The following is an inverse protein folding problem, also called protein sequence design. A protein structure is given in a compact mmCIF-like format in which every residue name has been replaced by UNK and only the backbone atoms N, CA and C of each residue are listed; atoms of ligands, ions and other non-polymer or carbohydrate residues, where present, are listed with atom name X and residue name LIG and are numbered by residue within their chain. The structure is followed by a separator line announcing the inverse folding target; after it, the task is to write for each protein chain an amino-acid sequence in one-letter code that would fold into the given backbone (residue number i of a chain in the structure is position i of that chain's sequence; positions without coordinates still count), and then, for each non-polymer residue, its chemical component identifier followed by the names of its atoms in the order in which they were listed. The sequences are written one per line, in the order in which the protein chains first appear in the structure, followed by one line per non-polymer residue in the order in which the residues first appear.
data_IF_170651090213
#
_entry.id   IF_170651090213
#
_cell.length_a   1.000
_cell.length_b   1.000
_cell.length_c   1.000
_cell.angle_alpha   90.00
_cell.angle_beta   90.00
_cell.angle_gamma   90.00
#
_symmetry.space_group_name_H-M   'P 1'
#
loop_
_entity.id
_entity.type
_entity.pdbx_description
1 polymer ?
#
# COMPACT_ATOMS: atom_id res chain seq x y z
N UNK A 1 -4.95 -55.28 -2.19
CA UNK A 1 -4.67 -54.00 -2.32
C UNK A 1 -4.81 -52.69 -1.26
N UNK A 2 -4.02 -52.13 -0.45
CA UNK A 2 -4.41 -51.64 0.56
C UNK A 2 -5.42 -50.31 0.37
N UNK A 3 -6.16 -50.43 0.90
CA UNK A 3 -7.38 -49.08 1.07
C UNK A 3 -6.67 -47.64 1.83
N UNK A 4 -5.41 -47.98 2.02
CA UNK A 4 -4.99 -46.81 3.41
C UNK A 4 -4.14 -45.77 2.50
N UNK A 5 -3.61 -46.26 1.45
CA UNK A 5 -2.93 -45.20 0.45
C UNK A 5 -3.88 -44.01 -0.40
N UNK A 6 -5.14 -44.76 -0.88
CA UNK A 6 -5.74 -43.69 -1.87
C UNK A 6 -6.42 -42.81 -0.75
N UNK A 7 -6.64 -43.67 0.37
CA UNK A 7 -7.22 -41.84 1.72
C UNK A 7 -6.48 -40.90 2.29
N UNK A 8 -5.17 -41.70 2.38
CA UNK A 8 -4.10 -40.79 2.68
C UNK A 8 -3.87 -39.78 1.86
N UNK A 9 -3.69 -40.00 0.24
CA UNK A 9 -3.51 -39.15 -0.98
C UNK A 9 -5.05 -38.08 -0.81
N UNK A 10 -6.16 -38.65 -0.77
CA UNK A 10 -7.30 -37.41 -0.75
C UNK A 10 -6.94 -36.57 0.78
N UNK A 11 -6.63 -37.24 1.52
CA UNK A 11 -5.90 -36.20 3.05
C UNK A 11 -5.19 -35.12 2.75
N UNK A 12 -4.25 -35.39 2.22
CA UNK A 12 -3.30 -34.76 1.62
C UNK A 12 -3.39 -33.57 0.49
N UNK A 13 -4.51 -33.98 -0.06
CA UNK A 13 -4.51 -32.90 -1.45
C UNK A 13 -5.99 -32.06 -0.36
N UNK A 14 -6.71 -33.05 0.47
CA UNK A 14 -7.38 -31.82 1.21
C UNK A 14 -7.27 -30.66 1.51
N UNK A 15 -5.71 -31.25 2.75
CA UNK A 15 -5.01 -30.27 3.27
C UNK A 15 -4.13 -29.42 2.26
N UNK A 16 -3.56 -29.80 1.41
CA UNK A 16 -3.37 -28.48 0.56
C UNK A 16 -4.43 -28.01 -0.32
N UNK A 17 -5.54 -28.30 -0.62
CA UNK A 17 -6.37 -27.37 -0.96
C UNK A 17 -6.67 -26.26 0.29
N UNK A 18 -7.63 -26.94 1.62
CA UNK A 18 -7.84 -26.10 2.44
C UNK A 18 -6.55 -25.18 2.53
N UNK A 19 -5.40 -25.93 2.84
CA UNK A 19 -4.21 -24.19 3.09
C UNK A 19 -3.84 -23.50 2.10
N UNK A 20 -4.37 -23.85 0.37
CA UNK A 20 -4.22 -23.27 -0.11
C UNK A 20 -5.67 -22.00 -0.46
N UNK A 21 -6.26 -22.63 -0.16
CA UNK A 21 -7.87 -21.42 0.10
C UNK A 21 -7.90 -20.69 1.60
N UNK A 22 -7.24 -21.25 2.49
CA UNK A 22 -6.83 -20.08 3.27
C UNK A 22 -5.65 -19.56 3.52
N UNK A 23 -4.96 -19.87 2.48
CA UNK A 23 -3.57 -18.60 2.10
C UNK A 23 -3.87 -17.83 1.18
N UNK A 24 -5.00 -18.31 0.44
CA UNK A 24 -5.52 -17.07 -0.24
C UNK A 24 -6.55 -16.68 0.43
N UNK A 25 -7.03 -16.62 1.52
CA UNK A 25 -8.47 -16.07 2.30
C UNK A 25 -7.08 -14.81 2.78
N UNK A 26 -6.35 -15.38 3.54
CA UNK A 26 -5.11 -14.47 4.33
C UNK A 26 -4.65 -13.65 3.53
N UNK A 27 -4.16 -13.78 2.14
CA UNK A 27 -3.56 -12.96 1.15
C UNK A 27 -4.81 -11.86 1.00
N UNK A 28 -6.21 -12.25 0.30
CA UNK A 28 -6.97 -11.46 0.10
C UNK A 28 -7.96 -10.17 1.55
N UNK A 29 -7.62 -10.90 3.05
CA UNK A 29 -7.86 -9.97 3.81
C UNK A 29 -6.47 -8.59 4.12
N UNK A 30 -5.37 -9.34 4.14
CA UNK A 30 -3.79 -8.86 4.11
C UNK A 30 -4.15 -7.66 2.51
N UNK A 31 -4.55 -7.72 1.22
CA UNK A 31 -4.79 -6.63 0.71
C UNK A 31 -5.95 -6.05 1.21
N UNK A 32 -7.50 -6.33 1.07
CA UNK A 32 -8.33 -5.53 1.88
C UNK A 32 -7.81 -4.41 2.42
N UNK A 33 -7.20 -5.02 3.43
CA UNK A 33 -6.45 -4.51 5.00
C UNK A 33 -5.10 -3.36 3.94
N UNK A 34 -4.69 -3.55 2.95
CA UNK A 34 -3.62 -2.20 2.64
C UNK A 34 -4.49 -1.42 1.50
N UNK A 35 -5.37 -1.61 0.62
CA UNK A 35 -6.25 -0.93 0.07
C UNK A 35 -6.79 -0.30 1.01
N UNK A 36 -7.18 -0.40 2.17
CA UNK A 36 -7.71 0.24 3.46
C UNK A 36 -7.41 1.33 3.74
N UNK A 37 -5.81 0.77 4.31
CA UNK A 37 -4.50 1.17 4.42
C UNK A 37 -4.29 2.69 3.50
N UNK A 38 -4.29 2.49 2.44
CA UNK A 38 -3.84 3.03 1.41
C UNK A 38 -5.01 4.25 1.17
N UNK A 39 -6.15 4.01 0.72
CA UNK A 39 -7.43 4.84 1.19
C UNK A 39 -7.19 6.20 2.00
N UNK A 40 -6.70 5.51 3.10
CA UNK A 40 -7.17 6.36 4.36
C UNK A 40 -5.60 7.18 4.47
N UNK A 41 -4.25 6.76 4.09
CA UNK A 41 -3.41 7.60 3.85
C UNK A 41 -4.07 9.42 3.20
N UNK A 42 -4.59 8.28 2.07
CA UNK A 42 -4.58 9.64 0.59
C UNK A 42 -6.12 10.75 1.19
N UNK A 43 -7.21 10.16 2.00
CA UNK A 43 -7.65 10.94 2.58
C UNK A 43 -7.62 11.78 3.52
N UNK A 44 -6.26 11.20 4.35
CA UNK A 44 -5.92 12.06 5.47
C UNK A 44 -5.14 13.24 4.83
N UNK A 45 -4.66 13.25 3.92
CA UNK A 45 -3.33 13.99 3.08
C UNK A 45 -4.64 15.19 2.20
N UNK A 46 -5.60 14.58 1.58
CA UNK A 46 -6.74 15.30 1.05
C UNK A 46 -7.70 16.47 1.97
N UNK A 47 -7.76 15.85 3.23
CA UNK A 47 -8.13 16.50 4.23
C UNK A 47 -7.33 17.94 4.80
N UNK A 48 -6.49 16.70 5.22
CA UNK A 48 -5.46 18.39 5.35
C UNK A 48 -4.86 19.37 4.64
N UNK A 49 -5.11 18.68 2.81
CA UNK A 49 -5.03 19.64 1.83
C UNK A 49 -6.40 21.37 1.67
N UNK A 50 -6.98 20.65 1.90
CA UNK A 50 -8.20 20.90 1.72
C UNK A 50 -8.67 21.94 3.31
N UNK A 51 -8.11 21.72 4.06
CA UNK A 51 -8.23 21.80 5.49
C UNK A 51 -7.00 23.95 5.32
N UNK A 52 -5.73 23.68 4.44
CA UNK A 52 -5.13 24.93 4.18
C UNK A 52 -5.46 25.88 3.30
N UNK A 53 -6.05 26.80 3.91
CA UNK A 53 -6.63 28.29 3.26
C UNK A 53 -5.40 29.01 2.78
N UNK A 54 -4.54 28.80 2.46
CA UNK A 54 -3.33 29.75 1.64
C UNK A 54 -3.57 30.27 0.79
N UNK A 55 -3.75 31.55 1.23
CA UNK A 55 -3.25 33.05 -0.34
C UNK A 55 -2.09 33.55 0.44
N UNK A 56 -1.37 32.66 -0.47
CA UNK A 56 0.18 32.79 -0.75
C UNK A 56 0.62 31.49 -0.37
N UNK A 57 2.26 31.73 0.44
CA UNK A 57 3.12 30.69 0.46
C UNK A 57 2.88 29.46 1.48
N UNK A 58 2.87 28.15 1.83
CA UNK A 58 2.34 27.59 2.63
C UNK A 58 3.80 27.43 3.66
N UNK A 59 3.30 27.67 5.01
CA UNK A 59 4.22 27.60 6.12
C UNK A 59 4.56 26.44 5.94
N UNK A 60 6.14 26.91 7.21
CA UNK A 60 7.44 25.73 7.02
C UNK A 60 6.22 24.37 8.12
N UNK A 61 5.86 24.75 8.48
CA UNK A 61 4.84 23.71 9.07
C UNK A 61 3.88 23.04 8.48
N UNK A 62 3.27 23.76 7.45
CA UNK A 62 2.45 23.12 6.81
C UNK A 62 3.21 21.98 5.21
N UNK A 63 4.48 22.39 4.72
CA UNK A 63 5.13 21.90 4.28
C UNK A 63 5.48 20.27 4.52
N UNK A 64 6.24 20.67 6.04
CA UNK A 64 6.80 18.89 6.55
C UNK A 64 5.83 18.14 6.72
N UNK A 65 4.29 18.66 6.88
CA UNK A 65 3.19 18.01 7.58
C UNK A 65 2.40 17.10 6.05
N UNK A 66 2.75 17.96 4.74
CA UNK A 66 2.18 17.33 3.76
C UNK A 66 3.21 16.61 3.46
N UNK A 67 4.92 16.72 3.71
CA UNK A 67 5.49 15.96 3.55
C UNK A 67 5.20 14.74 4.29
N UNK A 68 5.09 14.31 5.58
CA UNK A 68 4.47 13.94 6.44
C UNK A 68 3.09 12.65 6.22
N UNK A 69 2.36 13.10 5.55
CA UNK A 69 1.55 12.47 4.47
C UNK A 69 1.96 12.00 3.73
N UNK A 70 2.47 12.22 2.56
CA UNK A 70 3.32 11.94 1.47
C UNK A 70 3.74 10.76 1.47
N UNK A 71 4.33 10.75 2.59
CA UNK A 71 5.55 9.75 3.42
C UNK A 71 4.22 8.22 4.02
N UNK A 72 3.43 8.48 4.26
CA UNK A 72 2.43 7.77 4.93
C UNK A 72 1.81 6.75 3.58
N UNK A 73 1.15 8.33 2.64
CA UNK A 73 0.73 7.50 1.37
C UNK A 73 1.72 6.33 0.79
N UNK A 74 3.22 6.80 0.34
CA UNK A 74 3.97 6.30 -0.28
C UNK A 74 3.85 4.80 0.87
N UNK A 75 4.13 5.10 2.03
CA UNK A 75 4.02 3.35 2.66
C UNK A 75 3.33 2.21 2.68
N UNK A 76 1.74 2.84 2.99
CA UNK A 76 0.71 2.44 2.64
C UNK A 76 0.68 2.00 0.67
N UNK A 77 1.00 2.85 -0.25
CA UNK A 77 1.00 2.37 -1.73
C UNK A 77 1.86 1.23 -2.23
N UNK A 78 2.95 0.88 -1.58
CA UNK A 78 4.26 0.09 -2.34
C UNK A 78 3.83 -1.24 -2.16
N UNK A 79 2.98 -1.93 -1.33
CA UNK A 79 2.78 -3.10 -0.67
C UNK A 79 1.72 -3.67 -2.23
N UNK A 80 0.67 -2.23 -2.05
CA UNK A 80 -0.34 -2.62 -2.95
C UNK A 80 -0.43 -2.50 -4.41
N UNK A 81 1.09 -1.65 -5.04
CA UNK A 81 1.41 -1.65 -6.42
C UNK A 81 1.99 -3.31 -6.36
N UNK A 82 2.54 -3.81 -5.17
CA UNK A 82 3.85 -4.88 -5.74
C UNK A 82 2.25 -6.19 -5.44
N UNK A 83 1.44 -6.14 -4.14
CA UNK A 83 0.40 -6.83 -4.95
C UNK A 83 -0.76 -6.98 -6.13
N UNK A 84 -0.86 -6.30 -6.65
CA UNK A 84 -1.32 -5.79 -7.57
C UNK A 84 -0.76 -6.03 -8.64
N UNK A 85 0.61 -5.82 -8.76
CA UNK A 85 1.77 -6.59 -10.41
C UNK A 85 1.90 -8.25 -9.89
N UNK A 86 2.13 -8.81 -8.77
CA UNK A 86 1.92 -10.00 -8.25
C UNK A 86 0.72 -10.87 -9.05
N UNK A 87 -0.39 -10.16 -8.98
CA UNK A 87 -1.54 -11.34 -9.09
C UNK A 87 -2.37 -10.55 -10.19
N UNK A 88 -2.08 -10.05 -10.87
CA UNK A 88 -2.79 -9.05 -12.34
C UNK A 88 -3.08 -9.94 -13.38
N UNK A 89 -2.44 -10.96 -13.48
CA UNK A 89 -2.83 -12.35 -14.31
C UNK A 89 -4.24 -12.91 -13.51
N UNK A 90 -4.25 -13.35 -12.47
CA UNK A 90 -4.64 -14.17 -11.34
C UNK A 90 -6.22 -13.00 -11.44
N UNK A 91 -6.05 -11.55 -11.38
CA UNK A 91 -7.22 -10.94 -11.63
C UNK A 91 -7.77 -10.63 -12.98
N UNK A 92 -7.22 -10.95 -14.14
CA UNK A 92 -7.57 -10.50 -15.83
C UNK A 92 -7.51 -9.30 -15.48
N UNK A 93 -6.35 -8.67 -14.89
CA UNK A 93 -5.88 -7.33 -14.95
C UNK A 93 -4.74 -7.09 -15.90
N UNK A 94 -5.11 -5.82 -16.94
CA UNK A 94 -3.81 -5.64 -17.62
C UNK A 94 -3.18 -4.80 -17.01
N UNK A 95 -1.63 -4.33 -17.49
CA UNK A 95 -0.95 -3.19 -17.55
C UNK A 95 -1.54 -2.14 -17.19
N UNK A 96 -2.19 -1.88 -18.32
CA UNK A 96 -3.00 0.06 -18.43
C UNK A 96 -4.17 -0.31 -17.21
N UNK A 97 -4.69 -1.39 -16.20
CA UNK A 97 -5.37 -1.23 -15.43
C UNK A 97 -4.81 -0.94 -14.13
N UNK A 98 -3.81 -1.45 -14.22
CA UNK A 98 -2.59 -1.33 -12.96
C UNK A 98 -2.28 0.48 -13.12
N UNK A 99 -1.83 0.80 -13.87
CA UNK A 99 -1.47 1.95 -14.47
C UNK A 99 -3.29 3.24 -14.46
N UNK A 100 -3.98 2.20 -14.56
CA UNK A 100 -5.34 3.70 -14.42
C UNK A 100 -5.72 3.72 -12.42
N UNK A 101 -5.22 2.76 -11.70
CA UNK A 101 -5.53 2.64 -10.38
C UNK A 101 -4.23 3.29 -9.45
N UNK A 102 -3.32 3.30 -10.12
CA UNK A 102 -2.02 3.97 -10.12
C UNK A 102 -1.00 4.51 -11.47
N UNK A 103 -1.72 5.56 -11.17
CA UNK A 103 -0.97 6.57 -12.54
C UNK A 103 0.64 6.22 -12.21
N UNK A 104 1.63 7.09 -13.48
CA UNK A 104 2.98 7.03 -13.32
C UNK A 104 3.54 8.10 -12.66
N UNK A 105 2.81 9.52 -12.07
CA UNK A 105 2.85 10.48 -11.25
C UNK A 105 2.88 10.07 -9.70
N UNK A 106 1.91 8.78 -9.10
CA UNK A 106 1.65 8.00 -8.06
C UNK A 106 2.82 6.96 -8.18
N UNK A 107 3.27 6.21 -9.47
CA UNK A 107 3.97 5.21 -9.10
C UNK A 107 5.27 5.69 -8.60
N UNK A 108 5.94 6.99 -9.02
CA UNK A 108 7.15 7.76 -9.13
C UNK A 108 6.78 8.42 -7.50
N UNK A 109 5.83 8.23 -6.73
CA UNK A 109 6.04 8.89 -5.00
C UNK A 109 7.09 8.25 -4.57
N UNK A 110 7.78 6.79 -4.76
CA UNK A 110 8.80 6.08 -4.21
C UNK A 110 9.65 6.90 -4.39
N UNK A 111 10.32 6.94 -5.92
CA UNK A 111 11.54 7.43 -5.86
C UNK A 111 11.31 9.51 -5.25
N UNK A 112 10.53 9.78 -5.63
CA UNK A 112 9.92 11.13 -4.74
C UNK A 112 10.67 11.62 -3.42
N UNK A 113 10.24 10.36 -2.89
CA UNK A 113 10.31 9.91 -0.95
C UNK A 113 11.68 9.59 -0.95
N UNK A 114 11.86 9.17 -1.88
CA UNK A 114 13.82 8.40 -1.68
C UNK A 114 14.68 9.94 -1.79
N UNK A 115 14.52 10.71 -2.71
CA UNK A 115 15.20 11.80 -3.07
C UNK A 115 14.88 12.79 -1.79
N UNK A 116 14.01 12.79 -0.87
CA UNK A 116 13.52 13.34 0.61
C UNK A 116 15.08 12.65 1.12
N UNK A 117 15.96 12.06 1.05
CA UNK A 117 16.72 11.41 2.12
C UNK A 117 17.97 12.50 2.33
N UNK A 118 17.56 12.81 3.44
CA UNK A 118 19.10 13.62 4.34
C UNK A 118 19.19 15.14 4.21
N UNK A 119 17.35 15.34 4.10
CA UNK A 119 16.70 16.70 3.79
C UNK A 119 15.99 16.54 4.97
N UNK A 120 15.08 17.60 5.74
CA UNK A 120 14.42 17.71 6.58
C UNK A 120 13.16 17.59 6.13
N UNK A 121 12.67 17.27 5.10
CA UNK A 121 11.74 16.23 4.79
C UNK A 121 11.51 14.93 4.58
N UNK A 122 12.75 14.25 5.07
CA UNK A 122 12.87 12.83 5.38
C UNK A 122 11.98 11.88 5.84
N UNK A 123 11.31 10.74 5.55
CA UNK A 123 10.52 10.09 6.08
C UNK A 123 10.78 9.76 7.39
N UNK A 124 9.90 9.45 8.56
CA UNK A 124 10.14 9.21 9.74
C UNK A 124 11.09 10.22 10.78
N UNK A 125 12.03 11.10 9.94
CA UNK A 125 12.81 12.88 10.87
C UNK A 125 12.10 13.63 11.05
N UNK A 126 10.84 13.57 10.42
CA UNK A 126 9.96 15.00 10.56
C UNK A 126 8.57 14.47 11.76
N UNK A 127 9.51 14.58 13.16
CA UNK A 127 9.12 15.14 14.64
C UNK A 127 7.96 16.52 14.27
N UNK A 128 6.97 16.56 14.44
CA UNK A 128 6.68 17.98 14.65
C UNK A 128 5.95 18.15 16.35
N UNK A 129 6.49 17.19 16.88
CA UNK A 129 5.99 17.10 18.16
C UNK A 129 6.77 17.80 19.05
N UNK A 130 8.34 18.58 18.69
CA UNK A 130 9.71 19.46 19.15
C UNK A 130 9.26 20.73 18.55
N UNK A 131 8.55 21.22 17.62
CA UNK A 131 8.15 22.16 17.15
C UNK A 131 6.98 23.17 17.79
N UNK A 132 6.54 22.79 19.03
CA UNK A 132 5.55 23.08 19.68
C UNK A 132 5.76 23.40 21.03
#
# INVERSE_FOLDING_TARGET
MKLSSIIFVLFYLSSTYLHAEKLEKEKIEAYVKSIENYRTAEQNLENYLSGIHSVGQVSFKHQMRIADLLCDVGKAQKPMIEFMELNKERFGLKQQDVMNIFPNDRQKLQEELEELKDTPYECGKQSYKHLL
#
